data_IF_274640534872
#
_entry.id   IF_274640534872
#
_cell.length_a   1.000
_cell.length_b   1.000
_cell.length_c   1.000
_cell.angle_alpha   90.00
_cell.angle_beta   90.00
_cell.angle_gamma   90.00
#
_symmetry.space_group_name_H-M   'P 1'
#
loop_
_entity.id
_entity.type
_entity.pdbx_description
1 polymer ?
#
# COMPACT_ATOMS: atom_id res chain seq x y z
N UNK A 1 20.76 -14.43 -4.92
CA UNK A 1 20.05 -14.66 -3.52
C UNK A 1 18.47 -13.72 -3.56
N UNK A 2 17.60 -14.73 -3.23
CA UNK A 2 15.94 -13.77 -3.05
C UNK A 2 16.27 -12.72 -1.93
N UNK A 3 15.33 -11.53 -2.09
CA UNK A 3 15.55 -11.12 -0.85
C UNK A 3 14.14 -11.43 -0.18
N UNK A 4 14.31 -11.69 1.26
CA UNK A 4 13.76 -11.33 1.97
C UNK A 4 13.63 -10.47 3.52
N UNK A 5 12.69 -10.00 4.30
CA UNK A 5 13.07 -9.20 5.46
C UNK A 5 13.21 -9.82 6.65
N UNK A 6 13.25 -11.06 6.48
CA UNK A 6 13.66 -11.72 8.14
C UNK A 6 13.63 -13.10 7.50
N UNK A 7 14.87 -14.36 8.09
CA UNK A 7 15.12 -15.61 7.35
C UNK A 7 14.14 -16.24 8.10
N UNK A 8 14.21 -15.93 9.81
CA UNK A 8 13.37 -16.45 10.77
C UNK A 8 11.91 -16.00 10.79
N UNK A 9 11.15 -16.54 10.66
CA UNK A 9 10.17 -15.52 10.55
C UNK A 9 8.66 -15.73 11.91
N UNK A 10 9.62 -16.46 12.96
CA UNK A 10 8.89 -16.50 14.22
C UNK A 10 8.74 -15.69 14.76
N UNK A 11 7.24 -15.45 15.47
CA UNK A 11 7.18 -14.02 16.12
C UNK A 11 7.85 -13.45 17.01
N UNK A 12 8.72 -14.67 17.91
CA UNK A 12 9.33 -14.40 18.88
C UNK A 12 10.69 -13.33 18.76
N UNK A 13 11.26 -13.72 17.61
CA UNK A 13 12.85 -13.41 16.38
C UNK A 13 12.32 -12.11 16.07
N UNK A 14 11.04 -11.72 15.16
CA UNK A 14 10.87 -10.30 14.73
C UNK A 14 10.57 -9.72 16.03
N UNK A 15 9.99 -9.98 16.92
CA UNK A 15 9.85 -9.11 18.31
C UNK A 15 11.07 -8.51 18.32
N UNK A 16 11.97 -9.66 18.35
CA UNK A 16 13.15 -9.34 19.23
C UNK A 16 14.56 -8.85 18.48
N UNK A 17 13.83 -8.94 17.15
CA UNK A 17 14.90 -8.28 16.06
C UNK A 17 14.58 -6.66 15.74
N UNK A 18 12.84 -6.76 15.76
CA UNK A 18 12.70 -4.77 14.85
C UNK A 18 11.51 -4.68 16.41
N UNK A 19 11.97 -3.10 16.69
CA UNK A 19 11.48 -3.01 17.85
C UNK A 19 10.20 -2.41 17.49
N UNK A 20 9.89 -1.99 16.16
CA UNK A 20 8.08 -1.48 15.69
C UNK A 20 7.85 -3.08 15.45
N UNK A 21 8.28 -3.96 15.41
CA UNK A 21 6.97 -5.03 15.46
C UNK A 21 6.67 -5.16 17.31
N UNK A 22 7.51 -5.23 18.01
CA UNK A 22 7.32 -5.29 19.75
C UNK A 22 6.35 -4.13 20.01
N UNK A 23 5.94 -2.73 19.23
CA UNK A 23 5.60 -1.86 19.78
C UNK A 23 3.98 -2.28 19.08
N UNK A 24 3.94 -3.18 18.13
CA UNK A 24 2.64 -3.50 17.56
C UNK A 24 1.57 -3.98 18.99
N UNK A 25 2.09 -4.96 19.99
CA UNK A 25 1.45 -5.35 20.91
C UNK A 25 1.11 -4.85 22.03
N UNK A 26 1.62 -3.28 22.03
CA UNK A 26 0.81 -1.68 22.68
C UNK A 26 -0.51 -1.50 22.77
N UNK A 27 -0.91 -1.51 20.75
CA UNK A 27 -1.47 -1.34 20.08
C UNK A 27 -3.14 -1.61 20.37
N UNK A 28 -4.01 -1.18 20.57
CA UNK A 28 -5.11 -1.42 21.07
C UNK A 28 -6.05 -1.14 20.22
N UNK A 29 -6.77 -1.92 19.06
CA UNK A 29 -7.86 -2.04 18.16
C UNK A 29 -9.29 -1.82 18.70
N UNK A 30 -10.18 -1.10 17.58
CA UNK A 30 -11.53 -0.82 18.15
C UNK A 30 -12.19 -2.38 18.06
N UNK A 31 -12.82 -3.14 19.10
CA UNK A 31 -13.19 -4.27 19.48
C UNK A 31 -14.22 -4.40 18.28
N UNK A 32 -15.27 -3.70 17.90
CA UNK A 32 -16.43 -3.56 16.60
C UNK A 32 -15.62 -3.98 15.57
N UNK A 33 -14.49 -4.16 15.12
CA UNK A 33 -13.73 -3.84 13.80
C UNK A 33 -12.69 -5.18 13.99
N UNK A 34 -12.22 -5.17 15.44
CA UNK A 34 -10.73 -6.21 15.34
C UNK A 34 -11.34 -6.83 16.91
N UNK A 35 -12.08 -7.59 16.91
CA UNK A 35 -12.15 -8.11 18.03
C UNK A 35 -11.21 -9.13 18.88
N UNK A 36 -10.25 -9.40 17.76
CA UNK A 36 -8.87 -10.40 18.20
C UNK A 36 -8.24 -9.38 19.17
N UNK A 37 -8.10 -8.22 19.31
CA UNK A 37 -7.46 -7.60 20.15
C UNK A 37 -7.05 -6.41 20.31
N UNK A 38 -5.15 -6.82 19.80
CA UNK A 38 -4.21 -5.66 19.74
C UNK A 38 -3.79 -5.60 18.34
N UNK A 39 -2.46 -4.87 17.93
CA UNK A 39 -2.29 -5.24 15.72
C UNK A 39 -1.01 -6.24 15.67
N UNK A 40 -0.31 -6.06 17.18
CA UNK A 40 0.26 -7.97 17.36
C UNK A 40 -0.42 -8.77 16.20
N UNK A 41 -1.65 -9.18 17.45
CA UNK A 41 -2.27 -10.25 17.48
C UNK A 41 -3.08 -10.32 16.17
N UNK A 42 -3.61 -9.14 15.35
CA UNK A 42 -4.38 -9.03 14.28
C UNK A 42 -3.47 -9.44 13.02
N UNK A 43 -1.82 -8.52 13.03
CA UNK A 43 -0.67 -8.96 12.31
C UNK A 43 -0.38 -9.80 12.32
N UNK A 44 -0.20 -11.44 12.84
CA UNK A 44 -0.01 -12.48 13.09
C UNK A 44 -0.71 -13.57 12.51
N UNK A 45 -2.38 -13.10 12.09
CA UNK A 45 -3.61 -13.75 11.65
C UNK A 45 -3.66 -13.08 10.64
N UNK A 46 -3.28 -12.04 9.67
CA UNK A 46 -3.11 -11.87 8.51
C UNK A 46 -2.08 -11.82 8.00
N UNK A 47 -0.53 -12.96 8.50
CA UNK A 47 0.69 -13.57 7.87
C UNK A 47 -0.38 -14.61 8.16
N UNK A 48 -0.58 -15.19 9.08
CA UNK A 48 -1.61 -16.71 8.72
C UNK A 48 -2.59 -17.00 7.88
N UNK A 49 -3.36 -16.08 7.01
CA UNK A 49 -4.25 -15.71 6.46
C UNK A 49 -3.56 -15.63 4.71
N UNK A 50 -2.40 -14.89 4.68
CA UNK A 50 -1.65 -14.87 3.63
C UNK A 50 -0.83 -16.20 3.01
N UNK A 51 -0.52 -16.58 3.66
CA UNK A 51 -0.17 -17.72 3.85
C UNK A 51 -1.16 -19.27 3.01
N UNK A 52 -2.36 -19.31 3.58
CA UNK A 52 -3.26 -20.01 3.48
C UNK A 52 -4.06 -19.97 1.68
N UNK A 53 -3.71 -18.53 1.26
CA UNK A 53 -4.38 -18.08 0.27
C UNK A 53 -3.77 -18.78 -0.72
N UNK A 54 -4.68 -19.78 -1.68
CA UNK A 54 -3.88 -20.16 -3.01
C UNK A 54 -3.42 -19.32 -4.13
N UNK A 55 -4.01 -17.99 -4.13
CA UNK A 55 -3.58 -17.07 -5.14
C UNK A 55 -1.96 -16.76 -4.63
N UNK A 56 -1.35 -16.63 -3.56
CA UNK A 56 0.13 -16.13 -2.63
C UNK A 56 0.43 -17.53 -2.41
N UNK A 57 0.18 -18.59 -3.03
CA UNK A 57 0.95 -19.75 -3.11
C UNK A 57 1.67 -20.24 -4.45
N UNK A 58 0.79 -19.41 -5.73
CA UNK A 58 1.34 -19.85 -6.92
C UNK A 58 1.90 -18.69 -7.34
N UNK A 59 2.51 -17.76 -6.39
CA UNK A 59 3.32 -16.38 -6.71
C UNK A 59 5.02 -17.33 -6.74
N UNK A 60 5.45 -16.49 -7.18
CA UNK A 60 7.12 -16.99 -7.40
C UNK A 60 7.91 -16.73 -5.69
N UNK A 61 8.55 -17.12 -5.51
CA UNK A 61 9.00 -16.80 -4.41
C UNK A 61 9.30 -14.92 -3.54
N UNK A 62 10.22 -14.76 -4.53
CA UNK A 62 10.61 -13.44 -4.53
C UNK A 62 8.98 -12.06 -4.32
N UNK A 63 8.12 -12.46 -4.91
CA UNK A 63 6.60 -11.95 -5.00
C UNK A 63 5.96 -12.44 -3.50
N UNK A 64 6.30 -13.74 -3.08
CA UNK A 64 5.63 -14.23 -1.92
C UNK A 64 6.59 -13.20 -0.61
N UNK A 65 8.00 -13.36 -0.84
CA UNK A 65 8.65 -12.59 0.34
C UNK A 65 8.10 -11.00 0.25
N UNK A 66 7.87 -10.25 -0.96
CA UNK A 66 7.58 -9.15 -0.64
C UNK A 66 6.00 -9.02 -0.75
N UNK A 67 5.34 -9.23 -0.66
CA UNK A 67 3.98 -9.26 0.05
C UNK A 67 3.76 -10.04 1.51
N UNK A 68 4.32 -10.70 2.18
CA UNK A 68 4.71 -11.14 3.21
C UNK A 68 5.26 -10.06 3.93
N UNK A 69 6.73 -9.35 3.42
CA UNK A 69 6.90 -8.19 4.73
C UNK A 69 5.80 -7.10 4.31
N UNK A 70 4.91 -6.65 3.32
CA UNK A 70 3.83 -5.88 2.93
C UNK A 70 3.28 -6.12 4.43
N UNK A 71 2.51 -7.62 4.31
CA UNK A 71 1.72 -7.74 5.52
C UNK A 71 1.94 -7.54 6.84
N UNK A 72 3.27 -8.03 7.10
CA UNK A 72 4.08 -7.47 8.50
C UNK A 72 3.76 -5.72 8.33
N UNK A 73 4.32 -5.23 7.55
CA UNK A 73 4.26 -3.54 7.98
C UNK A 73 3.17 -3.24 7.29
N UNK A 74 2.38 -3.52 7.61
CA UNK A 74 0.54 -2.68 6.80
C UNK A 74 0.34 -1.76 7.79
N UNK A 75 0.36 -2.40 9.14
CA UNK A 75 -0.11 -1.71 10.11
C UNK A 75 0.97 -0.97 11.07
N UNK A 76 1.82 -0.86 10.89
CA UNK A 76 3.35 -0.33 11.84
C UNK A 76 3.30 0.40 12.27
N UNK A 77 2.59 1.91 11.57
CA UNK A 77 2.37 3.22 12.25
C UNK A 77 0.75 3.38 13.09
N UNK A 78 0.04 2.41 12.96
CA UNK A 78 -0.88 2.58 14.29
C UNK A 78 -0.09 2.67 15.34
N UNK A 79 0.80 2.39 15.63
CA UNK A 79 1.50 2.51 17.33
C UNK A 79 2.05 4.03 17.46
N UNK A 80 1.70 4.88 16.07
CA UNK A 80 1.74 6.26 16.32
C UNK A 80 0.46 7.72 16.33
N UNK A 81 -0.83 6.42 15.28
CA UNK A 81 -1.67 7.07 14.97
C UNK A 81 -2.99 7.06 15.79
N UNK A 82 -3.25 5.51 16.65
CA UNK A 82 -4.15 5.46 17.30
C UNK A 82 -4.57 6.66 18.23
N UNK A 83 -5.99 6.96 18.13
CA UNK A 83 -6.55 7.59 19.18
C UNK A 83 -7.52 6.78 19.96
N UNK A 84 -8.47 7.22 20.96
CA UNK A 84 -9.53 7.04 21.46
C UNK A 84 -10.12 8.00 21.66
N UNK A 85 -11.47 8.18 20.90
CA UNK A 85 -12.01 8.80 20.66
C UNK A 85 -12.96 9.80 21.99
N UNK A 86 -13.90 11.20 22.33
CA UNK A 86 -14.76 10.93 23.44
C UNK A 86 -15.97 10.01 23.62
N UNK A 87 -16.31 9.32 22.72
CA UNK A 87 -16.87 8.28 22.61
C UNK A 87 -16.80 6.85 22.94
N UNK A 88 -15.40 6.60 23.21
CA UNK A 88 -14.35 5.12 23.26
C UNK A 88 -14.21 4.52 21.88
N UNK A 89 -14.29 4.96 20.85
CA UNK A 89 -14.12 4.31 19.83
C UNK A 89 -12.71 4.12 19.66
N UNK A 90 -12.08 3.30 19.31
CA UNK A 90 -10.62 3.40 18.84
C UNK A 90 -10.49 3.31 17.42
N UNK A 91 -9.79 4.28 17.14
CA UNK A 91 -9.33 4.95 15.59
C UNK A 91 -7.76 5.02 15.04
N UNK A 92 -7.13 4.95 13.94
CA UNK A 92 -5.95 4.94 13.35
C UNK A 92 -6.32 5.79 12.51
N UNK A 93 -6.26 7.15 12.20
CA UNK A 93 -6.03 7.92 11.26
C UNK A 93 -5.03 8.19 10.65
N UNK A 94 -4.67 7.96 9.13
CA UNK A 94 -3.57 8.04 8.07
C UNK A 94 -2.59 7.46 8.50
N UNK A 95 -2.44 6.10 9.45
CA UNK A 95 -1.69 4.89 9.63
C UNK A 95 -1.19 4.61 8.15
N UNK A 96 -1.78 4.48 7.54
CA UNK A 96 -1.25 3.56 5.80
C UNK A 96 -0.43 5.04 5.47
N UNK A 97 -0.68 6.15 5.12
CA UNK A 97 0.26 7.46 4.96
C UNK A 97 1.69 7.29 5.68
N UNK A 98 1.07 7.24 6.93
CA UNK A 98 2.39 7.57 7.51
C UNK A 98 3.62 6.02 7.67
N UNK A 99 2.56 5.19 7.64
CA UNK A 99 3.02 3.92 8.14
C UNK A 99 4.26 3.41 6.34
N UNK A 100 3.79 4.05 5.22
CA UNK A 100 4.13 3.93 4.12
C UNK A 100 5.78 4.78 4.09
N UNK A 101 5.86 5.56 4.97
CA UNK A 101 7.27 6.40 5.46
C UNK A 101 7.73 5.78 6.20
N UNK A 102 7.73 5.01 6.99
CA UNK A 102 8.07 4.43 8.03
C UNK A 102 8.78 3.06 7.43
N UNK A 103 7.53 2.68 6.02
CA UNK A 103 8.55 1.48 5.87
C UNK A 103 9.42 1.49 5.11
N UNK A 104 9.75 3.23 3.97
CA UNK A 104 10.66 3.38 3.13
C UNK A 104 12.20 3.47 4.41
N UNK A 105 11.94 4.19 5.33
CA UNK A 105 13.03 4.48 6.30
C UNK A 105 13.50 3.00 6.84
N UNK A 106 12.57 2.01 7.34
CA UNK A 106 13.21 0.38 7.78
C UNK A 106 14.06 0.01 6.66
N UNK A 107 13.20 -0.23 5.68
CA UNK A 107 13.30 -0.70 4.43
C UNK A 107 14.48 -0.16 3.79
N UNK A 108 15.42 1.00 3.93
CA UNK A 108 16.42 1.70 3.73
C UNK A 108 17.41 1.68 4.50
N UNK A 109 17.48 2.02 5.74
CA UNK A 109 18.28 1.81 6.64
C UNK A 109 18.26 0.78 7.67
N UNK A 110 17.44 0.00 7.99
CA UNK A 110 17.68 -1.12 8.71
C UNK A 110 17.53 -1.97 8.33
N UNK A 111 16.63 -2.51 7.23
CA UNK A 111 16.78 -3.93 6.16
C UNK A 111 17.60 -3.78 4.82
N UNK A 112 19.00 -4.14 4.30
CA UNK A 112 19.17 -3.65 3.07
C UNK A 112 17.87 -4.07 2.10
N UNK A 113 17.52 -3.11 1.46
CA UNK A 113 16.25 -3.90 0.64
C UNK A 113 16.54 -3.03 -0.84
N UNK A 114 16.78 -3.75 -2.31
CA UNK A 114 16.89 -2.96 -3.50
C UNK A 114 15.14 -2.55 -3.71
N UNK A 115 16.05 -1.19 -4.40
CA UNK A 115 14.93 -0.14 -4.03
C UNK A 115 13.96 -0.60 -5.16
N UNK A 116 13.45 -1.37 -6.07
CA UNK A 116 12.33 -1.92 -6.88
C UNK A 116 11.79 -2.65 -5.91
N UNK A 117 12.45 -3.41 -4.95
CA UNK A 117 11.33 -4.07 -3.79
C UNK A 117 11.02 -3.46 -3.22
N UNK A 118 11.82 -2.58 -2.64
CA UNK A 118 11.45 -1.29 -1.58
C UNK A 118 10.64 -0.22 -1.96
N UNK A 119 10.46 -0.14 -3.10
CA UNK A 119 8.88 1.29 -3.30
C UNK A 119 7.88 -0.03 -3.81
N UNK A 120 7.59 -1.12 -4.14
CA UNK A 120 6.92 -2.23 -4.40
C UNK A 120 5.99 -2.29 -2.82
N UNK A 121 6.61 -2.65 -1.75
CA UNK A 121 5.96 -2.43 -0.19
C UNK A 121 5.78 -1.66 0.44
N UNK A 122 6.37 -0.26 -0.34
CA UNK A 122 6.13 0.81 0.75
C UNK A 122 4.21 1.23 -0.58
N UNK A 123 4.49 0.78 -1.35
CA UNK A 123 3.43 1.18 -2.32
C UNK A 123 1.97 0.56 -1.53
N UNK A 124 2.32 -1.01 -0.98
CA UNK A 124 1.48 -1.80 -0.86
C UNK A 124 1.00 -1.32 -0.07
N UNK A 125 1.81 -1.17 1.51
CA UNK A 125 1.54 -0.64 2.88
C UNK A 125 0.47 1.00 2.82
N UNK A 126 1.00 1.89 1.69
CA UNK A 126 0.26 3.15 1.51
C UNK A 126 -1.08 2.62 0.71
N UNK A 127 -1.51 1.40 0.25
CA UNK A 127 -2.99 1.29 -0.35
C UNK A 127 -3.43 0.32 0.21
N UNK A 128 -3.04 -0.17 1.23
CA UNK A 128 -3.15 -1.94 1.69
C UNK A 128 -5.11 -1.60 2.16
N UNK A 129 -5.55 -0.71 2.56
CA UNK A 129 -6.95 -0.09 2.69
C UNK A 129 -8.06 0.27 1.41
N UNK A 130 -6.92 0.63 0.64
CA UNK A 130 -7.53 0.61 -0.64
C UNK A 130 -9.04 -0.06 -1.06
N UNK A 131 -9.11 -1.45 -1.24
CA UNK A 131 -9.99 -2.47 -1.71
C UNK A 131 -10.52 -2.65 -1.07
N UNK A 132 -10.65 -1.86 0.46
CA UNK A 132 -12.05 -2.03 1.39
C UNK A 132 -12.76 -0.74 1.45
N UNK A 133 -12.23 -0.41 0.58
CA UNK A 133 -13.18 1.05 0.66
C UNK A 133 -12.85 2.37 -0.76
N UNK A 134 -12.65 1.25 -1.72
CA UNK A 134 -12.73 2.26 -3.11
C UNK A 134 -14.17 3.16 -3.50
N UNK A 135 -15.13 1.83 -3.20
CA UNK A 135 -16.27 2.32 -3.74
C UNK A 135 -16.94 3.33 -3.05
N UNK A 136 -16.63 3.62 -1.47
CA UNK A 136 -16.54 4.94 -1.17
C UNK A 136 -16.22 6.08 -0.99
N UNK A 137 -15.25 6.02 -2.01
CA UNK A 137 -14.37 7.67 -2.25
C UNK A 137 -15.50 8.66 -3.15
N UNK A 138 -14.83 9.41 -2.41
CA UNK A 138 -15.37 10.71 -3.78
C UNK A 138 -15.35 10.46 -5.00
N UNK A 139 -13.97 10.22 -5.59
CA UNK A 139 -13.65 9.19 -6.65
C UNK A 139 -13.16 8.06 -7.28
N UNK A 140 -14.09 7.21 -7.27
CA UNK A 140 -13.57 5.77 -6.90
C UNK A 140 -12.34 5.56 -8.50
N UNK A 141 -12.69 6.40 -9.21
CA UNK A 141 -11.97 5.68 -10.53
C UNK A 141 -10.67 6.40 -10.49
N UNK A 142 -10.38 7.67 -10.10
CA UNK A 142 -9.27 8.58 -9.54
C UNK A 142 -8.57 7.82 -8.95
N UNK A 143 -9.36 7.45 -7.67
CA UNK A 143 -8.38 6.87 -6.77
C UNK A 143 -7.83 5.49 -7.47
N UNK A 144 -8.68 4.43 -8.10
CA UNK A 144 -7.96 2.85 -8.20
C UNK A 144 -7.06 3.45 -9.73
N UNK A 145 -7.17 4.53 -10.48
CA UNK A 145 -5.97 5.52 -11.35
C UNK A 145 -4.86 5.07 -11.28
N UNK A 146 -4.94 6.27 -9.94
CA UNK A 146 -3.32 6.74 -8.78
C UNK A 146 -3.09 5.57 -8.66
N UNK A 147 -3.68 4.72 -7.92
CA UNK A 147 -3.18 3.45 -6.73
C UNK A 147 -2.38 2.77 -8.04
N UNK A 148 -2.82 2.92 -9.17
CA UNK A 148 -2.12 1.47 -10.02
C UNK A 148 -1.20 1.85 -10.66
N UNK A 149 -0.81 3.96 -10.63
CA UNK A 149 0.64 3.90 -10.59
C UNK A 149 1.84 3.36 -10.29
N UNK A 150 1.21 3.22 -8.84
CA UNK A 150 2.28 2.34 -7.86
C UNK A 150 2.18 1.14 -7.60
N UNK A 151 1.32 0.30 -7.78
CA UNK A 151 0.99 -0.82 -7.22
C UNK A 151 0.20 -1.93 -8.07
N UNK A 152 0.81 -3.07 -7.72
CA UNK A 152 -0.03 -4.27 -8.71
C UNK A 152 -1.25 -4.26 -7.60
N UNK A 153 -2.66 -3.86 -8.87
CA UNK A 153 -3.72 -4.22 -8.38
C UNK A 153 -4.00 -5.74 -7.56
N UNK A 154 -3.50 -6.74 -7.84
CA UNK A 154 -3.55 -7.96 -7.86
C UNK A 154 -3.04 -8.13 -6.68
N UNK A 155 -2.27 -7.77 -6.40
CA UNK A 155 -1.20 -7.80 -5.41
C UNK A 155 -1.81 -7.19 -4.27
N UNK A 156 -2.46 -5.93 -4.26
CA UNK A 156 -2.93 -5.07 -3.38
C UNK A 156 -4.31 -6.04 -3.00
N UNK A 157 -4.98 -6.38 -3.97
CA UNK A 157 -6.16 -7.26 -3.39
C UNK A 157 -6.02 -7.98 -2.36
N UNK A 158 -4.83 -9.18 -2.94
CA UNK A 158 -4.24 -10.42 -2.02
C UNK A 158 -3.95 -9.90 -0.77
N UNK A 159 -3.28 -9.09 -0.34
CA UNK A 159 -2.97 -8.30 1.05
C UNK A 159 -4.33 -7.56 1.32
N UNK A 160 -5.46 -6.87 1.26
CA UNK A 160 -6.36 -6.68 1.90
C UNK A 160 -7.39 -8.04 1.80
N UNK A 161 -7.35 -8.94 1.00
CA UNK A 161 -7.73 -10.44 1.62
C UNK A 161 -7.13 -10.73 2.54
N UNK A 162 -6.08 -10.71 2.77
CA UNK A 162 -5.66 -11.51 3.90
C UNK A 162 -6.07 -10.71 5.62
N UNK A 163 -5.69 -8.97 4.96
CA UNK A 163 -6.37 -7.89 6.09
C UNK A 163 -7.42 -8.91 6.62
N UNK A 164 -8.30 -8.99 5.39
CA UNK A 164 -9.61 -8.59 5.86
C UNK A 164 -10.46 -9.89 6.78
N UNK A 165 -9.14 -11.17 6.19
CA UNK A 165 -9.43 -12.73 7.12
C UNK A 165 -8.98 -12.85 8.08
N UNK A 166 -7.65 -11.98 8.64
CA UNK A 166 -7.14 -11.62 9.58
C UNK A 166 -7.55 -10.66 10.89
N UNK A 167 -8.78 -10.78 10.55
CA UNK A 167 -9.70 -10.10 11.81
C UNK A 167 -10.72 -11.28 12.28
N UNK A 168 -11.19 -10.95 13.45
CA UNK A 168 -12.58 -11.15 13.86
C UNK A 168 -13.36 -10.05 14.17
N UNK A 169 -14.67 -10.05 12.75
CA UNK A 169 -15.42 -8.98 12.63
C UNK A 169 -16.43 -9.06 11.99
N UNK A 170 -17.60 -9.42 12.46
CA UNK A 170 -18.90 -9.81 11.71
C UNK A 170 -19.39 -9.44 10.46
N UNK A 171 -18.85 -8.46 10.19
CA UNK A 171 -18.78 -7.85 8.64
C UNK A 171 -18.15 -8.29 7.29
N UNK A 172 -17.47 -9.95 7.61
CA UNK A 172 -16.53 -10.35 7.02
C UNK A 172 -17.08 -10.40 5.69
N UNK A 173 -17.73 -10.93 5.64
CA UNK A 173 -18.72 -11.27 4.05
C UNK A 173 -18.91 -10.06 3.08
N UNK A 174 -18.96 -8.43 3.94
CA UNK A 174 -19.64 -7.51 3.19
C UNK A 174 -18.07 -7.20 2.77
N UNK A 175 -16.97 -7.62 3.56
CA UNK A 175 -15.58 -6.76 3.48
C UNK A 175 -14.78 -7.47 1.83
N UNK A 176 -15.10 -9.14 2.00
CA UNK A 176 -15.30 -9.91 0.93
C UNK A 176 -15.44 -9.30 -0.40
N UNK A 177 -16.79 -9.03 -0.35
CA UNK A 177 -18.06 -7.96 -1.35
C UNK A 177 -16.89 -7.46 -1.56
N UNK A 178 -16.76 -6.44 -0.84
CA UNK A 178 -16.15 -5.27 -1.48
C UNK A 178 -14.90 -5.22 -2.45
N UNK A 179 -13.58 -6.28 -1.87
CA UNK A 179 -12.77 -6.56 -2.55
C UNK A 179 -13.10 -7.31 -3.96
N UNK A 180 -13.78 -8.23 -3.72
CA UNK A 180 -14.17 -8.33 -5.37
C UNK A 180 -15.26 -7.27 -6.61
N UNK A 181 -15.27 -6.49 -5.47
CA UNK A 181 -16.13 -5.24 -6.88
C UNK A 181 -14.86 -4.53 -6.85
N UNK A 182 -13.94 -4.49 -5.62
CA UNK A 182 -12.37 -3.31 -6.43
C UNK A 182 -12.08 -4.76 -8.21
N UNK A 183 -11.39 -5.41 -7.75
CA UNK A 183 -11.10 -6.48 -8.38
C UNK A 183 -11.95 -6.37 -10.15
N UNK A 184 -13.64 -6.41 -10.29
CA UNK A 184 -14.13 -6.04 -11.08
C UNK A 184 -14.17 -4.24 -11.61
N UNK A 185 -14.33 -3.16 -10.90
CA UNK A 185 -14.23 -1.89 -10.93
C UNK A 185 -13.13 -1.31 -11.66
N UNK A 186 -12.08 -1.95 -10.81
CA UNK A 186 -10.32 -2.24 -11.65
C UNK A 186 -10.69 -2.82 -13.17
N UNK A 187 -11.00 -3.55 -13.11
CA UNK A 187 -10.87 -4.42 -15.01
C UNK A 187 -11.99 -3.50 -15.87
N UNK A 188 -12.93 -2.42 -15.00
CA UNK A 188 -13.56 -2.27 -15.99
C UNK A 188 -13.03 -0.82 -16.13
N UNK A 189 -12.10 -0.10 -15.08
CA UNK A 189 -11.50 1.37 -15.79
C UNK A 189 -10.12 1.08 -16.06
N UNK A 190 -10.12 0.11 -16.33
CA UNK A 190 -8.64 -0.47 -17.28
C UNK A 190 -7.08 -0.46 -16.45
N UNK A 191 -7.25 -0.63 -15.45
CA UNK A 191 -6.03 -0.58 -14.25
C UNK A 191 -5.96 -1.98 -13.82
N UNK A 192 -6.53 -3.18 -13.83
CA UNK A 192 -6.06 -4.05 -13.22
C UNK A 192 -5.17 -4.83 -13.20
N UNK A 193 -4.27 -4.89 -14.83
CA UNK A 193 -3.02 -5.21 -15.04
C UNK A 193 -1.92 -4.31 -15.36
N UNK A 194 -1.99 -3.31 -15.36
CA UNK A 194 -1.25 -2.09 -14.79
C UNK A 194 -1.84 -0.95 -14.90
N UNK A 195 -1.34 -0.08 -15.00
CA UNK A 195 -1.51 1.58 -15.14
C UNK A 195 -2.45 1.65 -16.48
N UNK A 196 -3.85 2.20 -16.66
CA UNK A 196 -4.48 2.45 -17.55
C UNK A 196 -3.81 3.33 -19.00
N UNK A 197 -3.48 3.33 -20.11
CA UNK A 197 -2.96 4.03 -20.66
C UNK A 197 -3.44 5.16 -21.09
N UNK A 198 -2.72 6.34 -21.22
CA UNK A 198 -3.64 7.47 -21.86
C UNK A 198 -2.48 8.21 -23.01
N UNK A 199 -3.44 8.76 -24.06
CA UNK A 199 -3.48 9.21 -25.15
C UNK A 199 -2.13 9.98 -25.42
N UNK A 200 -2.28 10.63 -24.18
CA UNK A 200 -0.44 11.38 -24.18
C UNK A 200 -0.50 11.59 -22.86
N UNK A 201 0.96 11.98 -22.90
CA UNK A 201 1.35 12.05 -20.86
C UNK A 201 0.66 13.59 -20.97
N UNK A 202 0.33 14.61 -21.81
CA UNK A 202 -0.26 15.93 -21.13
C UNK A 202 -1.63 14.85 -20.62
N UNK A 203 -2.41 14.19 -21.13
CA UNK A 203 -3.85 13.93 -20.89
C UNK A 203 -3.68 13.41 -19.55
N UNK A 204 -2.50 12.31 -19.37
CA UNK A 204 -2.41 11.99 -18.20
C UNK A 204 -2.48 12.67 -17.01
N UNK A 205 -1.29 13.73 -17.17
CA UNK A 205 -0.92 14.50 -16.09
C UNK A 205 -2.13 15.60 -15.95
N UNK A 206 -2.94 15.93 -16.74
CA UNK A 206 -4.18 16.65 -16.58
C UNK A 206 -5.19 16.45 -16.08
N UNK A 207 -5.30 14.94 -16.12
CA UNK A 207 -6.45 14.01 -15.48
C UNK A 207 -5.65 13.92 -13.98
N UNK A 208 -4.75 13.60 -13.18
CA UNK A 208 -4.28 13.96 -12.51
C UNK A 208 -4.34 14.60 -11.15
N UNK A 209 -3.87 15.78 -12.02
CA UNK A 209 -3.50 16.92 -11.25
C UNK A 209 -4.55 18.52 -11.71
N UNK A 210 -5.30 17.90 -12.31
CA UNK A 210 -6.41 18.83 -12.90
C UNK A 210 -7.99 18.62 -12.05
N UNK A 211 -8.98 19.75 -11.77
CA UNK A 211 -10.10 19.47 -11.38
C UNK A 211 -11.33 19.13 -12.65
N UNK A 212 -11.80 18.02 -12.03
CA UNK A 212 -13.13 17.86 -13.14
C UNK A 212 -12.68 17.24 -14.54
N UNK A 213 -11.92 16.66 -14.54
CA UNK A 213 -11.25 16.59 -16.17
C UNK A 213 -12.00 14.94 -16.18
N UNK A 214 -12.20 14.47 -17.00
CA UNK A 214 -12.81 13.17 -18.05
C UNK A 214 -11.45 12.35 -18.34
N UNK A 215 -11.36 11.38 -17.68
CA UNK A 215 -10.38 10.41 -17.59
C UNK A 215 -10.01 9.89 -19.29
N UNK A 216 -10.84 10.54 -20.46
CA UNK A 216 -10.71 10.54 -22.00
C UNK A 216 -10.49 11.84 -22.47
N UNK A 217 -10.16 13.04 -21.74
CA UNK A 217 -9.54 14.61 -21.85
C UNK A 217 -8.77 14.74 -22.54
N UNK A 218 -8.61 14.92 -23.50
CA UNK A 218 -7.09 14.90 -24.34
C UNK A 218 -6.95 16.93 -24.86
N UNK A 219 -6.04 17.40 -23.65
CA UNK A 219 -5.81 18.32 -23.58
C UNK A 219 -5.23 19.20 -25.40
N UNK A 220 -5.03 20.58 -25.69
CA UNK A 220 -4.63 20.90 -26.59
C UNK A 220 -3.06 20.34 -26.17
N UNK A 221 -2.39 19.96 -27.09
CA UNK A 221 -0.57 19.70 -26.93
C UNK A 221 0.19 19.81 -28.11
N UNK A 222 0.54 21.49 -28.60
CA UNK A 222 1.32 21.75 -29.45
C UNK A 222 2.45 22.65 -29.07
N UNK A 223 3.19 21.55 -27.81
CA UNK A 223 4.21 22.22 -26.92
C UNK A 223 5.37 22.39 -28.19
N UNK A 224 6.28 24.10 -27.90
CA UNK A 224 7.66 24.20 -29.18
C UNK A 224 8.25 23.89 -28.72
N UNK A 225 8.58 23.93 -27.16
CA UNK A 225 9.61 23.83 -26.07
C UNK A 225 9.99 23.03 -25.30
N UNK A 226 11.25 22.64 -24.96
CA UNK A 226 11.94 21.58 -23.92
C UNK A 226 12.43 22.27 -23.65
N UNK A 227 11.69 21.64 -21.87
CA UNK A 227 12.26 22.06 -20.30
C UNK A 227 12.92 20.81 -20.30
N UNK A 228 14.20 21.44 -19.61
CA UNK A 228 15.57 20.31 -18.79
C UNK A 228 15.13 21.06 -17.92
N UNK A 229 15.02 19.83 -16.69
CA UNK A 229 15.00 20.28 -15.05
C UNK A 229 16.06 19.27 -14.49
N UNK A 230 17.09 20.06 -14.61
CA UNK A 230 18.40 19.32 -13.60
C UNK A 230 17.89 19.23 -11.40
N UNK A 231 17.82 17.61 -11.55
CA UNK A 231 18.07 17.69 -10.02
C UNK A 231 18.85 16.47 -9.53
N UNK A 232 19.63 17.46 -8.60
CA UNK A 232 20.77 16.75 -7.52
C UNK A 232 20.89 17.17 -6.58
N UNK A 233 21.94 16.82 -5.89
CA UNK A 233 21.93 17.20 -5.01
C UNK A 233 23.72 17.94 -5.00
N UNK A 234 23.19 18.95 -3.39
CA UNK A 234 24.38 20.24 -4.27
C UNK A 234 26.31 19.36 -4.31
N UNK A 235 26.34 20.24 -5.34
CA UNK A 235 27.66 19.64 -5.64
C UNK A 235 27.94 18.73 -6.77
N UNK A 236 26.59 18.37 -7.42
CA UNK A 236 26.44 16.98 -8.40
C UNK A 236 27.09 17.41 -9.69
N UNK A 237 27.34 18.79 -9.98
CA UNK A 237 27.71 19.27 -11.43
C UNK A 237 26.18 20.20 -12.38
N UNK A 238 25.52 20.65 -11.41
CA UNK A 238 24.21 21.35 -12.04
C UNK A 238 24.19 22.41 -12.54
N UNK A 239 25.42 23.20 -12.45
CA UNK A 239 25.72 24.20 -13.52
C UNK A 239 26.53 23.94 -14.48
N UNK A 240 26.87 23.16 -14.61
CA UNK A 240 27.45 22.31 -15.66
C UNK A 240 27.13 22.28 -16.87
N UNK A 241 26.20 22.11 -16.54
CA UNK A 241 24.84 21.45 -17.82
C UNK A 241 24.28 22.81 -18.08
N UNK A 242 24.49 23.89 -17.81
CA UNK A 242 23.84 24.69 -18.08
C UNK A 242 24.93 25.87 -18.94
N UNK A 243 25.73 25.13 -19.58
CA UNK A 243 26.74 25.68 -20.18
C UNK A 243 26.72 25.13 -21.11
#
# INVERSE_FOLDING_TARGET
MEWTIAVDKDWSTLENTFSWVKDMGKVQQDPLHHAEGNVAIHTQMVLQQLQELPEYQKLNRQKQELIWASALLHDVEKRSTTIIGSDGRISSPNHAKKGAKTTREILFRDVETPFVIREQIVSLVRYHGLPLWLMEKVDPMKSALEASLAVDMSQLKLLAEADAKGRYCRDLDTLLYALDMFELYSKEVGCWNGPRPFLTENARFTYFNGNDNYVDYVPFDTFKSTVIVLSGLPGMGXXXXXX
#
